data_IF_583244650493
#
_entry.id   IF_583244650493
#
_cell.length_a   1.000
_cell.length_b   1.000
_cell.length_c   1.000
_cell.angle_alpha   90.00
_cell.angle_beta   90.00
_cell.angle_gamma   90.00
#
_symmetry.space_group_name_H-M   'P 1'
#
loop_
_entity.id
_entity.type
_entity.pdbx_description
1 polymer ?
#
# COMPACT_ATOMS: atom_id res chain seq x y z
N UNK A 1 18.76 26.05 -0.66
CA UNK A 1 18.33 24.43 -1.07
C UNK A 1 18.08 23.82 -0.17
N UNK A 2 17.30 23.29 -0.31
CA UNK A 2 16.40 22.50 0.96
C UNK A 2 16.68 21.24 0.45
N UNK A 3 17.49 20.28 1.04
CA UNK A 3 17.69 19.16 0.68
C UNK A 3 16.42 18.06 1.21
N UNK A 4 15.13 17.55 0.60
CA UNK A 4 13.85 16.91 1.12
C UNK A 4 14.64 15.76 0.56
N UNK A 5 14.99 14.92 2.43
CA UNK A 5 15.38 13.43 2.54
C UNK A 5 14.07 12.84 2.61
N UNK A 6 14.06 11.81 0.83
CA UNK A 6 12.82 11.00 0.72
C UNK A 6 13.02 9.43 2.05
N UNK A 7 11.97 9.00 2.85
CA UNK A 7 12.18 8.69 3.71
C UNK A 7 12.63 7.06 2.97
N UNK A 8 13.20 5.95 3.40
CA UNK A 8 13.30 4.66 2.74
C UNK A 8 12.02 3.90 3.12
N UNK A 9 11.96 3.48 1.97
CA UNK A 9 10.69 2.12 2.24
C UNK A 9 10.80 1.17 3.39
N UNK A 10 9.68 1.55 4.15
CA UNK A 10 9.40 0.31 5.16
C UNK A 10 8.82 -0.84 4.54
N UNK A 11 9.90 -2.61 4.29
CA UNK A 11 9.35 -3.42 4.13
C UNK A 11 8.71 -4.56 5.07
N UNK A 12 7.75 -5.00 5.28
CA UNK A 12 7.45 -5.87 5.96
C UNK A 12 8.22 -7.63 5.84
N UNK A 13 8.58 -8.35 7.08
CA UNK A 13 9.47 -9.34 6.67
C UNK A 13 8.62 -10.52 6.56
N UNK A 14 7.13 -10.40 6.30
CA UNK A 14 6.61 -11.48 5.91
C UNK A 14 7.06 -12.15 4.31
N UNK A 15 6.88 -13.16 4.11
CA UNK A 15 6.62 -13.25 2.34
C UNK A 15 5.48 -13.19 1.73
N UNK A 16 4.67 -12.32 1.24
CA UNK A 16 3.83 -12.19 0.88
C UNK A 16 3.61 -13.14 -0.68
N UNK A 17 2.96 -13.86 -1.55
CA UNK A 17 2.39 -14.43 -2.58
C UNK A 17 2.77 -13.53 -3.85
N UNK A 18 3.10 -13.73 -5.04
CA UNK A 18 3.18 -12.48 -5.88
C UNK A 18 1.79 -12.73 -6.68
N UNK A 19 0.67 -13.78 -6.16
CA UNK A 19 -0.42 -13.07 -6.66
C UNK A 19 -1.56 -12.33 -6.10
N UNK A 20 -1.26 -11.05 -6.48
CA UNK A 20 -2.22 -10.01 -5.86
C UNK A 20 -1.77 -8.75 -5.46
N UNK A 21 -1.09 -8.61 -6.30
CA UNK A 21 0.12 -6.76 -6.38
C UNK A 21 -1.01 -6.30 -6.58
N UNK A 22 -1.55 -5.71 -5.33
CA UNK A 22 -2.38 -4.09 -5.56
C UNK A 22 -1.35 -2.73 -5.00
N UNK A 23 -1.14 -1.75 -5.77
CA UNK A 23 -1.01 -0.11 -5.03
C UNK A 23 -2.13 0.42 -4.27
N UNK A 24 -2.29 0.68 -3.15
CA UNK A 24 -2.79 1.44 -2.63
C UNK A 24 -2.64 2.63 -2.23
N UNK A 25 -2.60 3.96 -2.27
CA UNK A 25 -2.52 4.90 -2.33
C UNK A 25 -3.15 5.84 -1.68
N UNK A 26 -3.38 5.74 -0.83
CA UNK A 26 -4.10 6.56 0.33
C UNK A 26 -3.53 7.94 1.04
N UNK A 27 -5.27 8.61 1.18
CA UNK A 27 -5.01 9.94 1.64
C UNK A 27 -4.97 10.15 2.72
N UNK A 28 -4.22 11.30 3.77
CA UNK A 28 -4.17 10.64 5.10
C UNK A 28 -5.35 11.72 5.84
N UNK A 29 -5.67 12.81 4.83
CA UNK A 29 -6.87 13.74 5.13
C UNK A 29 -7.79 13.28 5.23
N UNK A 30 -8.15 13.05 3.89
CA UNK A 30 -9.81 11.97 3.60
C UNK A 30 -9.77 11.04 4.41
N UNK A 31 -8.95 10.40 3.99
CA UNK A 31 -8.77 8.24 4.29
C UNK A 31 -9.15 7.66 3.70
N UNK A 32 -9.78 8.48 2.02
CA UNK A 32 -10.07 7.62 1.35
C UNK A 32 -8.50 6.84 0.67
N UNK A 33 -8.71 5.15 -0.08
CA UNK A 33 -7.84 5.55 -0.70
C UNK A 33 -7.89 4.88 -2.32
N UNK A 34 -7.53 4.98 -3.56
CA UNK A 34 -7.18 4.80 -4.65
C UNK A 34 -6.34 3.29 -4.57
N UNK A 35 -6.82 2.44 -5.62
CA UNK A 35 -6.38 0.82 -5.90
C UNK A 35 -6.35 0.64 -7.19
N UNK A 36 -4.63 0.23 -7.38
CA UNK A 36 -4.69 -0.32 -8.50
C UNK A 36 -3.80 -1.55 -8.43
N UNK A 37 -4.06 -2.40 -9.63
CA UNK A 37 -3.81 -3.80 -10.10
C UNK A 37 -2.25 -3.44 -10.95
N UNK A 38 -1.20 -3.56 -10.04
CA UNK A 38 0.07 -3.41 -10.49
C UNK A 38 1.44 -4.72 -10.24
N UNK A 39 1.41 -5.26 -11.71
CA UNK A 39 2.66 -6.53 -10.50
C UNK A 39 4.03 -5.97 -10.70
N UNK A 40 4.62 -6.48 -9.88
CA UNK A 40 6.11 -6.15 -9.57
C UNK A 40 6.75 -6.90 -10.98
N UNK A 41 7.27 -5.78 -11.74
CA UNK A 41 8.30 -5.19 -12.67
C UNK A 41 7.54 -5.20 -14.30
N UNK A 42 6.03 -5.48 -14.07
CA UNK A 42 5.44 -4.98 -15.11
C UNK A 42 6.19 -3.65 -15.84
N UNK A 43 5.30 -4.09 -16.95
CA UNK A 43 6.30 -2.69 -18.00
C UNK A 43 4.80 -1.65 -18.24
N UNK A 44 3.66 -2.43 -18.21
CA UNK A 44 2.06 -1.91 -18.37
C UNK A 44 2.19 -0.73 -17.29
N UNK A 45 0.99 0.08 -17.31
CA UNK A 45 0.63 1.08 -16.60
C UNK A 45 -0.38 0.56 -15.52
N UNK A 46 -0.51 0.56 -14.25
CA UNK A 46 -0.94 0.44 -13.20
C UNK A 46 -3.02 0.50 -13.63
N UNK A 47 -3.39 -0.41 -13.78
CA UNK A 47 -5.16 -0.94 -14.01
C UNK A 47 -5.37 -0.27 -12.51
N UNK A 48 -6.25 0.82 -12.60
CA UNK A 48 -7.55 1.41 -11.59
C UNK A 48 -8.41 0.13 -11.56
N UNK A 49 -8.33 -0.24 -10.06
CA UNK A 49 -9.93 -1.47 -9.74
C UNK A 49 -10.84 -1.06 -9.05
N UNK A 50 -10.35 0.50 -7.97
CA UNK A 50 -11.46 0.77 -7.33
C UNK A 50 -10.93 2.11 -6.35
N UNK A 51 -11.87 2.40 -5.41
CA UNK A 51 -11.77 3.08 -4.31
C UNK A 51 -12.06 2.85 -2.96
N UNK A 52 -11.06 2.57 -2.20
CA UNK A 52 -11.95 2.12 -0.40
C UNK A 52 -11.72 3.38 0.62
N UNK A 53 -12.60 3.17 1.17
CA UNK A 53 -12.43 3.53 2.88
C UNK A 53 -11.67 3.26 3.88
N UNK A 54 -10.60 3.96 4.45
CA UNK A 54 -9.72 2.72 5.09
C UNK A 54 -9.31 3.50 6.87
N UNK A 55 -10.40 2.64 7.46
CA UNK A 55 -10.66 3.63 8.63
C UNK A 55 -9.39 3.83 9.75
N UNK A 56 -8.73 4.97 9.68
CA UNK A 56 -7.04 5.13 10.37
C UNK A 56 -7.15 6.49 10.08
N UNK A 57 -6.43 6.96 11.70
CA UNK A 57 -5.49 8.36 11.17
C UNK A 57 -3.73 8.24 10.77
N UNK A 58 -3.80 6.95 11.02
CA UNK A 58 -1.82 6.63 10.57
C UNK A 58 -2.01 5.32 9.55
N UNK A 59 -0.84 5.26 9.15
CA UNK A 59 -0.69 4.32 8.23
C UNK A 59 -0.31 3.19 9.52
N UNK A 60 0.15 3.18 10.46
CA UNK A 60 -0.38 1.79 11.31
C UNK A 60 -1.51 1.20 11.18
N UNK A 61 -2.62 2.17 11.55
CA UNK A 61 -3.90 1.84 11.13
C UNK A 61 -4.60 0.81 9.98
N UNK A 62 -3.80 1.81 9.27
CA UNK A 62 -4.59 1.30 7.89
C UNK A 62 -3.65 -0.06 7.70
N UNK A 63 -2.11 -0.28 7.81
CA UNK A 63 -1.99 -1.89 8.01
C UNK A 63 -2.60 -2.69 8.92
N UNK A 64 -3.03 -2.16 10.23
CA UNK A 64 -3.83 -3.42 11.02
C UNK A 64 -4.84 -3.59 9.84
N UNK A 65 -5.60 -2.61 9.17
CA UNK A 65 -6.97 -2.59 8.33
C UNK A 65 -6.36 -3.93 7.77
N UNK A 66 -5.56 -3.66 7.14
CA UNK A 66 -5.23 -4.69 5.60
C UNK A 66 -4.62 -5.75 6.06
N UNK A 67 -4.09 -6.05 7.30
CA UNK A 67 -3.86 -7.36 7.86
C UNK A 67 -4.49 -7.98 8.21
N UNK A 68 -5.93 -7.31 9.13
CA UNK A 68 -7.28 -8.02 8.97
C UNK A 68 -8.40 -8.66 7.93
N UNK A 69 -7.66 -7.90 7.08
CA UNK A 69 -8.46 -8.27 5.64
C UNK A 69 -7.81 -9.36 5.05
N UNK A 70 -6.73 -10.04 5.41
CA UNK A 70 -5.66 -11.06 4.56
C UNK A 70 -4.83 -10.81 3.97
N UNK A 71 -4.16 -9.82 4.17
CA UNK A 71 -3.56 -8.56 2.96
C UNK A 71 -1.90 -8.27 3.66
N UNK A 72 -1.04 -8.35 2.93
CA UNK A 72 0.11 -8.35 3.52
C UNK A 72 0.91 -7.14 3.00
N UNK A 73 1.12 -6.06 3.86
CA UNK A 73 2.00 -4.72 2.94
C UNK A 73 3.06 -5.53 2.82
N UNK A 74 3.94 -4.92 1.64
CA UNK A 74 5.01 -5.76 0.98
C UNK A 74 5.77 -4.57 0.94
N UNK A 75 5.65 -3.59 0.55
CA UNK A 75 6.37 -2.16 0.76
C UNK A 75 5.17 -0.73 1.20
N UNK A 76 5.82 0.07 2.08
CA UNK A 76 5.31 1.38 2.22
C UNK A 76 6.10 2.32 1.88
N UNK A 77 5.67 3.65 1.91
CA UNK A 77 6.65 4.73 1.51
C UNK A 77 5.73 6.17 1.44
N UNK A 78 5.99 7.23 2.34
CA UNK A 78 5.46 8.52 1.89
C UNK A 78 5.40 8.72 0.69
N UNK A 79 4.64 9.70 0.13
CA UNK A 79 4.93 9.70 -1.53
C UNK A 79 4.78 11.29 -1.18
N UNK A 80 4.11 12.05 -0.42
CA UNK A 80 3.94 13.39 0.15
C UNK A 80 3.73 13.29 1.43
N UNK A 81 3.19 14.71 2.46
CA UNK A 81 2.85 14.90 3.68
C UNK A 81 1.29 14.42 3.38
N UNK A 82 0.49 14.10 2.60
CA UNK A 82 -1.02 13.80 2.70
C UNK A 82 -1.19 12.13 2.23
N UNK A 83 -0.07 12.01 1.44
CA UNK A 83 -0.10 10.80 0.19
C UNK A 83 0.72 9.30 1.22
N UNK A 84 -0.09 8.17 1.41
CA UNK A 84 1.14 7.13 2.00
C UNK A 84 0.57 6.17 0.44
N UNK A 85 1.72 5.56 0.01
CA UNK A 85 1.64 4.18 -1.55
C UNK A 85 1.68 2.91 -0.05
N UNK A 86 0.66 2.23 -0.34
CA UNK A 86 1.18 0.47 0.09
C UNK A 86 1.40 -0.01 -1.20
N UNK A 87 1.83 -0.92 -1.27
CA UNK A 87 1.96 -2.08 -2.31
C UNK A 87 1.44 -3.53 -1.27
N UNK A 88 0.73 -3.99 -1.33
CA UNK A 88 -0.23 -5.11 -0.90
C UNK A 88 -0.04 -6.57 -1.61
N UNK A 89 0.12 -7.33 -1.25
CA UNK A 89 -0.15 -9.13 -1.51
C UNK A 89 -0.86 -9.78 -0.55
N UNK A 90 -1.52 -10.88 -1.30
CA UNK A 90 -2.44 -11.52 -0.15
C UNK A 90 -1.30 -12.50 0.99
N UNK A 91 -1.79 -12.45 2.19
CA UNK A 91 -1.17 -13.06 3.46
C UNK A 91 -1.24 -14.73 2.72
N UNK A 92 0.23 -15.44 2.61
CA UNK A 92 0.48 -16.56 2.02
C UNK A 92 -0.27 -17.38 3.36
N UNK A 93 -1.65 -18.45 2.64
CA UNK A 93 -2.23 -19.01 3.29
C UNK A 93 -4.16 -19.12 3.55
N UNK A 94 -4.07 -17.51 2.85
CA UNK A 94 -5.65 -17.15 2.61
C UNK A 94 -6.41 -17.90 2.13
N UNK A 95 -6.73 -18.83 1.56
CA UNK A 95 -7.61 -19.12 0.80
C UNK A 95 -8.94 -20.16 1.59
#
# INVERSE_FOLDING_TARGET
>A
MSTETIPAPRTSPEPATADGDVVLTWDRWSGWAHLARHRAGDTELPAFVGIARLPGATAADVRATLAASGLTVLTEYDVDEQLTEFRVGLTAGAR
#
